data_IF_299662029229
#
_entry.id   IF_299662029229
#
_cell.length_a   1.000
_cell.length_b   1.000
_cell.length_c   1.000
_cell.angle_alpha   90.00
_cell.angle_beta   90.00
_cell.angle_gamma   90.00
#
_symmetry.space_group_name_H-M   'P 1'
#
loop_
_entity.id
_entity.type
_entity.pdbx_description
1 polymer ?
#
# COMPACT_ATOMS: atom_id res chain seq x y z
N UNK A 1 7.15 -8.84 0.42
CA UNK A 1 8.58 -8.42 0.39
C UNK A 1 8.53 -7.53 1.22
N UNK A 2 7.97 -6.09 0.96
CA UNK A 2 7.72 -5.07 1.54
C UNK A 2 7.88 -4.89 3.08
N UNK A 3 6.87 -5.71 3.40
CA UNK A 3 6.46 -5.57 5.16
C UNK A 3 7.34 -6.55 5.26
N UNK A 4 8.21 -7.34 5.02
CA UNK A 4 9.27 -8.45 5.61
C UNK A 4 10.24 -7.40 5.78
N UNK A 5 10.89 -6.36 4.60
CA UNK A 5 12.02 -5.70 4.82
C UNK A 5 11.58 -5.03 5.95
N UNK A 6 10.40 -4.06 6.17
CA UNK A 6 9.73 -3.33 7.43
C UNK A 6 10.53 -4.00 8.80
N UNK A 7 9.63 -5.47 8.79
CA UNK A 7 10.29 -6.36 10.10
C UNK A 7 12.32 -6.04 9.92
N UNK A 8 12.45 -6.67 9.02
CA UNK A 8 13.94 -6.22 8.98
C UNK A 8 15.06 -5.81 9.57
N UNK A 9 14.57 -4.18 9.99
CA UNK A 9 14.62 -2.95 9.89
C UNK A 9 14.16 -2.61 11.02
N UNK A 10 13.67 -3.35 12.33
CA UNK A 10 12.99 -2.72 13.05
C UNK A 10 11.71 -2.24 13.53
N UNK A 11 10.85 -2.55 12.41
CA UNK A 11 8.95 -1.70 12.34
C UNK A 11 8.00 -2.63 11.95
N UNK A 12 8.31 -3.55 13.09
CA UNK A 12 6.95 -4.79 13.22
C UNK A 12 5.95 -4.02 12.93
N UNK A 13 5.59 -2.91 13.92
CA UNK A 13 4.03 -2.56 13.90
C UNK A 13 3.79 -1.98 12.85
N UNK A 14 4.58 -0.86 12.11
CA UNK A 14 3.88 -0.50 10.85
C UNK A 14 4.01 -1.22 9.89
N UNK A 15 4.49 -2.53 9.90
CA UNK A 15 4.87 -4.07 9.10
C UNK A 15 3.30 -4.36 9.28
N UNK A 16 2.61 -4.80 10.52
CA UNK A 16 1.40 -5.94 10.55
C UNK A 16 0.68 -4.73 10.46
N UNK A 17 0.70 -3.44 10.24
CA UNK A 17 -0.48 -2.34 10.38
C UNK A 17 -0.84 -2.56 8.73
N UNK A 18 0.38 -2.54 8.22
CA UNK A 18 0.88 -2.18 6.15
C UNK A 18 -0.25 -4.02 5.66
N UNK A 19 0.13 -4.57 6.54
CA UNK A 19 0.12 -6.30 5.81
C UNK A 19 -1.81 -6.30 6.33
N UNK A 20 -2.58 -6.12 7.20
CA UNK A 20 -3.57 -5.92 7.43
C UNK A 20 -4.62 -4.73 6.80
N UNK A 21 -4.00 -3.97 6.25
CA UNK A 21 -5.11 -2.58 5.71
C UNK A 21 -4.73 -3.47 3.98
N UNK A 22 -3.72 -3.97 3.97
CA UNK A 22 -3.53 -3.87 2.74
C UNK A 22 -4.06 -5.73 2.22
N UNK A 23 -3.57 -6.60 3.04
CA UNK A 23 -4.19 -7.80 2.69
C UNK A 23 -5.40 -8.06 2.83
N UNK A 24 -5.86 -7.52 4.24
CA UNK A 24 -7.38 -7.68 5.21
C UNK A 24 -8.39 -6.76 4.18
N UNK A 25 -7.67 -5.41 4.17
CA UNK A 25 -8.73 -4.22 3.63
C UNK A 25 -8.90 -4.14 1.99
N UNK A 26 -8.05 -3.62 1.60
CA UNK A 26 -8.08 -3.90 -0.15
C UNK A 26 -7.64 -4.83 -0.92
N UNK A 27 -7.08 -5.59 -0.63
CA UNK A 27 -6.91 -6.74 -1.38
C UNK A 27 -8.15 -7.49 -1.71
N UNK A 28 -9.37 -7.79 -0.56
CA UNK A 28 -9.99 -8.64 -0.63
C UNK A 28 -11.13 -7.48 -1.55
N UNK A 29 -11.62 -6.36 -1.30
CA UNK A 29 -12.62 -5.34 -1.96
C UNK A 29 -11.91 -5.50 -3.73
N UNK A 30 -10.61 -5.67 -3.64
CA UNK A 30 -9.91 -5.76 -5.28
C UNK A 30 -10.58 -7.21 -5.96
N UNK A 31 -10.30 -7.97 -5.02
CA UNK A 31 -10.69 -9.52 -5.28
C UNK A 31 -12.46 -9.71 -5.63
N UNK A 32 -13.16 -8.82 -4.84
CA UNK A 32 -14.49 -8.94 -5.30
C UNK A 32 -14.67 -8.24 -6.49
N UNK A 33 -14.45 -7.20 -6.69
CA UNK A 33 -14.77 -6.54 -7.95
C UNK A 33 -14.19 -7.11 -9.04
N UNK A 34 -13.06 -7.34 -9.00
CA UNK A 34 -12.23 -8.19 -10.28
C UNK A 34 -13.01 -9.67 -10.48
N UNK A 35 -14.06 -10.25 -9.25
CA UNK A 35 -14.76 -11.52 -9.94
C UNK A 35 -15.83 -10.77 -10.69
N UNK A 36 -16.66 -9.69 -10.01
CA UNK A 36 -17.85 -9.29 -10.68
C UNK A 36 -17.22 -8.40 -12.25
N UNK A 37 -16.02 -7.72 -12.34
CA UNK A 37 -15.56 -7.58 -13.65
C UNK A 37 -15.12 -8.87 -14.61
N UNK A 38 -14.73 -10.17 -14.05
CA UNK A 38 -14.22 -11.01 -14.84
C UNK A 38 -14.27 -11.25 -16.34
N UNK A 39 -14.15 -10.93 -17.36
CA UNK A 39 -13.97 -11.40 -18.43
C UNK A 39 -13.99 -13.03 -19.10
N UNK A 40 -14.77 -13.52 -19.62
CA UNK A 40 -14.41 -15.36 -20.15
C UNK A 40 -13.44 -15.89 -20.03
N UNK A 41 -12.39 -14.92 -20.87
CA UNK A 41 -11.09 -15.31 -21.31
C UNK A 41 -10.07 -14.76 -20.70
N UNK A 42 -9.86 -14.29 -19.69
CA UNK A 42 -8.44 -13.61 -18.92
C UNK A 42 -6.98 -13.82 -19.60
N UNK A 43 -6.48 -12.79 -20.03
CA UNK A 43 -5.16 -12.91 -20.62
C UNK A 43 -4.18 -13.63 -19.73
N UNK A 44 -3.92 -14.68 -19.98
CA UNK A 44 -2.67 -15.20 -18.67
C UNK A 44 -1.15 -14.82 -18.56
N UNK A 45 -0.22 -14.88 -18.17
CA UNK A 45 1.07 -14.91 -17.91
C UNK A 45 1.52 -15.77 -19.14
N UNK A 46 1.08 -16.49 -19.84
CA UNK A 46 1.28 -17.37 -21.05
C UNK A 46 1.64 -16.88 -22.18
N UNK A 47 0.45 -15.37 -22.06
CA UNK A 47 0.28 -14.86 -23.59
C UNK A 47 1.95 -14.09 -23.91
N UNK A 48 1.76 -14.66 -25.50
CA UNK A 48 3.23 -13.59 -25.64
C UNK A 48 3.32 -12.08 -25.36
N UNK A 49 1.84 -11.57 -25.82
CA UNK A 49 1.92 -10.80 -25.70
C UNK A 49 1.97 -9.92 -24.37
N UNK A 50 1.53 -10.30 -23.36
CA UNK A 50 2.36 -9.85 -21.96
C UNK A 50 3.44 -10.14 -21.73
N UNK A 51 3.82 -11.45 -21.74
CA UNK A 51 5.40 -11.64 -21.32
C UNK A 51 6.34 -10.43 -22.41
N UNK A 52 6.34 -10.14 -23.59
CA UNK A 52 7.14 -9.00 -24.11
C UNK A 52 6.63 -8.05 -23.24
N UNK A 53 5.29 -7.28 -23.29
CA UNK A 53 5.09 -6.17 -21.66
C UNK A 53 6.14 -6.35 -20.59
N UNK A 54 5.92 -7.66 -19.96
CA UNK A 54 6.74 -7.75 -18.41
C UNK A 54 8.21 -7.75 -19.42
N UNK A 55 8.83 -8.34 -19.79
CA UNK A 55 9.92 -8.54 -20.37
C UNK A 55 10.74 -6.47 -20.62
N UNK A 56 9.90 -5.82 -21.53
CA UNK A 56 9.61 -4.68 -21.19
C UNK A 56 10.18 -3.69 -20.10
N UNK A 57 8.98 -3.94 -19.30
CA UNK A 57 8.95 -3.46 -18.03
C UNK A 57 10.44 -3.97 -16.98
N UNK A 58 10.40 -4.80 -17.21
CA UNK A 58 11.45 -5.31 -16.17
C UNK A 58 12.92 -4.57 -16.78
N UNK A 59 13.03 -4.92 -18.32
CA UNK A 59 14.07 -4.22 -18.91
C UNK A 59 14.67 -2.89 -18.67
N UNK A 60 13.54 -1.91 -18.66
CA UNK A 60 12.95 -0.28 -18.28
C UNK A 60 13.96 -0.43 -16.41
N UNK A 61 12.87 -1.39 -15.76
CA UNK A 61 13.58 -0.95 -14.03
C UNK A 61 14.99 -1.27 -13.90
N UNK A 62 15.51 -2.32 -14.66
CA UNK A 62 16.57 -2.78 -14.73
C UNK A 62 17.85 -1.26 -15.50
N UNK A 63 17.25 -0.82 -16.30
CA UNK A 63 17.91 0.47 -16.75
C UNK A 63 17.83 1.49 -15.87
N UNK A 64 16.72 1.62 -15.54
CA UNK A 64 16.55 2.81 -14.35
C UNK A 64 17.32 2.62 -13.15
N UNK A 65 17.36 1.03 -12.59
CA UNK A 65 17.89 0.94 -11.11
C UNK A 65 19.43 1.32 -11.74
N UNK A 66 20.46 0.87 -13.01
CA UNK A 66 21.37 0.89 -13.03
C UNK A 66 22.03 2.35 -13.25
N UNK A 67 21.15 3.27 -13.56
CA UNK A 67 21.45 4.86 -14.22
C UNK A 67 21.16 5.48 -12.42
N UNK A 68 20.32 4.90 -11.38
CA UNK A 68 20.13 5.69 -10.42
C UNK A 68 21.28 5.07 -9.15
N UNK A 69 21.92 3.59 -9.49
CA UNK A 69 22.31 3.21 -8.38
C UNK A 69 24.04 3.55 -8.22
N UNK A 70 24.17 4.08 -9.12
CA UNK A 70 25.56 4.97 -8.76
C UNK A 70 26.43 6.18 -7.63
N UNK A 71 24.99 6.64 -7.25
CA UNK A 71 25.18 7.85 -6.45
C UNK A 71 24.28 7.80 -5.13
N UNK A 72 23.11 7.06 -4.90
CA UNK A 72 22.70 7.45 -3.92
C UNK A 72 22.09 6.22 -2.64
N UNK A 73 23.14 5.03 -2.87
CA UNK A 73 22.79 3.91 -2.10
C UNK A 73 23.87 4.29 -0.88
N UNK A 74 25.03 5.10 -0.57
CA UNK A 74 25.59 5.66 0.44
C UNK A 74 24.71 6.15 2.00
N UNK A 75 24.25 7.01 1.25
CA UNK A 75 23.74 7.71 2.26
C UNK A 75 22.01 7.24 3.06
N UNK A 76 21.71 6.45 2.48
CA UNK A 76 20.24 6.03 3.25
C UNK A 76 20.48 4.49 4.14
N UNK A 77 21.23 4.02 4.04
CA UNK A 77 21.16 2.37 4.32
C UNK A 77 21.84 2.24 5.32
N UNK A 78 21.84 3.17 6.29
CA UNK A 78 22.28 2.80 7.53
C UNK A 78 21.41 2.25 8.03
N UNK A 79 21.61 0.94 8.42
CA UNK A 79 20.58 0.27 9.38
C UNK A 79 20.26 1.16 10.92
N UNK A 80 18.95 1.74 11.45
CA UNK A 80 19.05 2.73 12.44
C UNK A 80 19.66 1.54 13.48
N UNK A 81 19.73 -0.08 13.59
CA UNK A 81 19.96 -0.63 14.79
C UNK A 81 21.60 0.05 15.16
N UNK A 82 22.48 0.25 14.52
CA UNK A 82 24.14 -0.26 14.96
C UNK A 82 23.96 1.15 16.05
N UNK A 83 22.88 2.30 16.26
CA UNK A 83 23.31 3.09 17.03
C UNK A 83 22.24 2.99 18.76
N UNK A 84 21.66 2.17 18.37
CA UNK A 84 20.51 1.66 19.16
C UNK A 84 20.30 0.84 20.53
N UNK A 85 21.97 -0.07 20.33
CA UNK A 85 21.72 -0.88 21.27
C UNK A 85 21.21 -0.12 22.87
N UNK A 86 20.75 0.59 23.02
CA UNK A 86 20.47 1.17 24.75
C UNK A 86 19.63 1.73 24.31
N UNK A 87 18.51 1.21 23.20
CA UNK A 87 16.98 1.70 23.53
C UNK A 87 15.99 0.72 23.77
N UNK A 88 15.56 0.59 24.73
CA UNK A 88 14.33 -0.17 25.51
C UNK A 88 13.06 -0.12 24.66
N UNK A 89 13.44 1.22 23.91
CA UNK A 89 11.87 1.61 23.25
C UNK A 89 11.85 1.43 21.39
N UNK A 90 11.68 0.38 21.12
CA UNK A 90 11.66 -0.09 19.68
C UNK A 90 10.83 1.76 19.20
N UNK A 91 11.25 2.51 18.46
CA UNK A 91 10.68 3.47 17.58
C UNK A 91 9.70 3.16 17.25
N UNK A 92 9.20 2.25 16.86
CA UNK A 92 7.54 2.51 16.31
C UNK A 92 6.40 2.28 17.34
N UNK A 93 7.24 1.86 18.26
CA UNK A 93 5.96 2.12 19.41
C UNK A 93 5.67 3.13 19.59
N UNK A 94 6.76 3.89 20.45
CA UNK A 94 6.98 5.75 20.79
C UNK A 94 6.42 6.03 19.63
N UNK A 95 6.34 5.79 18.68
CA UNK A 95 5.65 6.79 17.93
C UNK A 95 3.99 6.80 17.57
N UNK A 96 3.64 5.51 17.75
CA UNK A 96 2.01 5.13 17.85
C UNK A 96 1.43 6.24 19.27
N UNK A 97 2.97 6.08 20.50
CA UNK A 97 2.29 7.15 21.50
C UNK A 97 1.86 8.73 21.48
N UNK A 98 3.07 8.62 20.23
CA UNK A 98 3.14 10.10 20.08
C UNK A 98 2.17 10.64 19.37
N UNK A 99 1.19 9.76 18.18
CA UNK A 99 0.10 9.99 17.57
C UNK A 99 -1.28 10.48 18.00
N UNK A 100 -1.19 9.27 19.36
CA UNK A 100 -2.55 9.66 20.51
C UNK A 100 -2.46 10.71 21.60
N UNK A 101 -0.83 11.29 21.71
CA UNK A 101 -0.62 12.37 22.74
C UNK A 101 -0.76 13.86 21.71
N UNK A 102 -0.03 14.46 20.88
CA UNK A 102 0.77 15.38 20.39
C UNK A 102 -0.31 15.15 18.98
N UNK A 103 -0.16 13.77 18.79
CA UNK A 103 -0.86 13.87 16.91
C UNK A 103 -2.38 13.85 16.89
N UNK A 104 -3.10 14.24 17.92
CA UNK A 104 -4.74 14.06 17.55
C UNK A 104 -5.32 15.07 16.87
N UNK A 105 -4.85 16.43 16.66
CA UNK A 105 -5.21 16.93 15.67
C UNK A 105 -5.29 16.18 13.96
N UNK A 106 -4.08 15.55 13.85
CA UNK A 106 -3.87 14.51 12.24
C UNK A 106 -4.70 13.50 12.63
N UNK A 107 -5.18 12.70 13.60
CA UNK A 107 -6.54 11.67 13.51
C UNK A 107 -7.91 12.54 13.68
N UNK A 108 -8.06 13.47 13.97
CA UNK A 108 -9.34 13.56 13.92
C UNK A 108 -9.73 14.35 12.52
N UNK A 109 -8.48 14.54 11.64
CA UNK A 109 -8.69 15.24 9.96
C UNK A 109 -8.95 13.83 9.08
N UNK A 110 -8.05 13.06 9.80
CA UNK A 110 -8.13 11.60 9.20
C UNK A 110 -9.35 10.71 9.35
N UNK A 111 -10.06 10.60 10.41
CA UNK A 111 -11.35 10.80 10.62
C UNK A 111 -12.28 11.02 10.40
N UNK A 112 -12.45 12.53 9.83
CA UNK A 112 -13.35 13.01 9.26
C UNK A 112 -13.15 12.77 7.39
N UNK A 113 -11.88 12.86 7.19
CA UNK A 113 -11.61 12.05 5.64
C UNK A 113 -12.41 10.72 5.38
N UNK A 114 -11.94 9.91 6.21
CA UNK A 114 -12.45 8.52 5.93
C UNK A 114 -14.01 8.33 6.31
N UNK A 115 -14.84 9.64 6.90
CA UNK A 115 -15.93 10.00 7.09
C UNK A 115 -16.57 10.37 6.06
N UNK A 116 -16.17 11.29 5.15
CA UNK A 116 -16.46 11.57 4.35
C UNK A 116 -16.06 10.48 2.82
N UNK A 117 -15.16 9.87 3.11
CA UNK A 117 -15.04 8.84 1.64
C UNK A 117 -16.57 7.75 1.93
N UNK A 118 -16.75 7.41 2.90
CA UNK A 118 -17.84 6.24 3.51
C UNK A 118 -18.98 7.02 2.49
N UNK A 119 -19.66 8.68 3.03
CA UNK A 119 -20.29 9.19 2.58
C UNK A 119 -20.56 9.06 1.08
N UNK A 120 -19.39 9.32 0.72
CA UNK A 120 -19.10 9.53 -1.27
C UNK A 120 -19.59 7.81 -1.36
N UNK A 121 -19.20 6.59 -0.86
CA UNK A 121 -19.13 5.51 -1.68
C UNK A 121 -20.80 4.96 -1.21
N UNK A 122 -21.45 5.31 0.04
CA UNK A 122 -23.02 5.51 0.15
C UNK A 122 -23.63 5.85 -0.42
N UNK A 123 -23.51 7.21 -1.27
CA UNK A 123 -24.49 7.99 -2.25
C UNK A 123 -24.27 7.57 -3.84
N UNK A 124 -23.12 6.93 -4.07
CA UNK A 124 -22.49 6.34 -5.17
C UNK A 124 -23.44 5.06 -5.24
N UNK A 125 -22.88 3.89 -4.57
CA UNK A 125 -23.99 3.00 -4.50
C UNK A 125 -25.44 3.08 -4.13
N UNK A 126 -25.72 3.95 -3.34
CA UNK A 126 -27.08 4.58 -3.17
C UNK A 126 -28.27 5.32 -4.46
N UNK A 127 -27.29 6.03 -5.16
CA UNK A 127 -27.38 6.68 -6.40
C UNK A 127 -27.58 5.33 -7.45
N UNK A 128 -27.14 4.44 -7.85
CA UNK A 128 -28.04 3.01 -8.35
C UNK A 128 -28.81 2.51 -8.61
N UNK A 129 -29.29 2.64 -7.16
CA UNK A 129 -30.37 2.44 -6.80
C UNK A 129 -32.36 2.97 -7.19
N UNK A 130 -31.82 4.47 -7.56
CA UNK A 130 -32.47 5.10 -7.75
C UNK A 130 -32.39 6.06 -8.50
N UNK A 131 -31.28 6.13 -9.85
CA UNK A 131 -31.48 7.02 -10.77
C UNK A 131 -31.01 6.67 -12.32
N UNK A 132 -30.87 6.87 -13.35
CA UNK A 132 -30.59 6.85 -14.39
C UNK A 132 -29.16 6.16 -14.88
N UNK A 133 -28.53 5.54 -14.32
CA UNK A 133 -27.45 4.13 -14.65
C UNK A 133 -28.33 2.64 -14.75
N UNK A 134 -29.34 2.68 -15.29
CA UNK A 134 -29.89 1.87 -16.06
C UNK A 134 -29.94 2.14 -17.86
N UNK A 135 -28.25 1.78 -18.05
CA UNK A 135 -27.96 1.41 -18.98
C UNK A 135 -26.98 0.14 -19.70
N UNK A 136 -27.65 -0.44 -19.53
CA UNK A 136 -27.82 -1.76 -20.29
C UNK A 136 -26.95 -2.90 -19.37
#
# INVERSE_FOLDING_TARGET
>A
MGCGVLVGHGGPFLSLVLFLIYLGGMLVVFAYSAALAAEPFPEGWGARSVAVYMALYVLGVCLASSVVGGGWFESSWVPAEELGEFSVFRGDIGGVALMYSLGGGMLVISAWVLLLTLFVVLELTRGLSRGALRAV
#
